data_IF_975387845477
#
_entry.id   IF_975387845477
#
_cell.length_a   1.000
_cell.length_b   1.000
_cell.length_c   1.000
_cell.angle_alpha   90.00
_cell.angle_beta   90.00
_cell.angle_gamma   90.00
#
_symmetry.space_group_name_H-M   'P 1'
#
loop_
_entity.id
_entity.type
_entity.pdbx_description
1 polymer ?
#
# COMPACT_ATOMS: atom_id res chain seq x y z
N UNK A 1 -4.23 -4.81 25.38
CA UNK A 1 -2.48 -5.16 25.00
C UNK A 1 -2.49 -3.42 24.34
N UNK A 2 -1.94 -2.61 24.80
CA UNK A 2 -1.18 -1.54 24.50
C UNK A 2 -0.05 -1.10 23.72
N UNK A 3 -0.38 -2.39 22.86
CA UNK A 3 0.84 -2.13 21.40
C UNK A 3 1.59 -0.67 21.01
N UNK A 4 2.50 -0.23 22.07
CA UNK A 4 3.83 0.44 22.40
C UNK A 4 4.27 0.95 20.73
N UNK A 5 2.94 2.39 20.46
CA UNK A 5 3.34 2.65 18.52
C UNK A 5 4.39 3.38 18.30
N UNK A 6 5.35 3.28 19.40
CA UNK A 6 6.38 4.30 19.14
C UNK A 6 7.52 4.17 18.13
N UNK A 7 7.32 2.89 17.69
CA UNK A 7 8.54 2.38 16.41
C UNK A 7 8.18 1.47 15.34
N UNK A 8 7.35 1.75 14.88
CA UNK A 8 7.28 0.63 13.45
C UNK A 8 8.12 1.07 13.00
N UNK A 9 8.69 0.37 11.52
CA UNK A 9 9.53 0.60 11.27
C UNK A 9 8.69 1.04 9.58
N UNK A 10 7.91 1.15 9.44
CA UNK A 10 7.00 1.54 8.02
C UNK A 10 6.48 2.70 8.19
N UNK A 11 6.96 3.67 9.56
CA UNK A 11 7.49 5.12 9.52
C UNK A 11 8.52 5.71 8.18
N UNK A 12 9.28 5.05 8.40
CA UNK A 12 10.65 5.60 7.73
C UNK A 12 10.32 5.54 5.90
N UNK A 13 9.37 4.17 5.24
CA UNK A 13 8.90 4.34 3.79
C UNK A 13 8.56 5.79 3.88
N UNK A 14 9.26 5.57 1.90
CA UNK A 14 8.70 7.13 1.72
C UNK A 14 7.80 6.96 0.70
N UNK A 15 6.93 8.01 0.32
CA UNK A 15 6.34 7.64 -1.08
C UNK A 15 6.43 8.00 -2.27
N UNK A 16 5.84 7.15 -3.13
CA UNK A 16 6.14 7.40 -4.15
C UNK A 16 5.85 8.31 -4.81
N UNK A 17 6.38 9.55 -5.47
CA UNK A 17 5.87 10.93 -6.28
C UNK A 17 5.41 10.34 -7.87
N UNK A 18 5.35 9.35 -8.30
CA UNK A 18 4.72 8.93 -9.51
C UNK A 18 4.70 7.45 -9.50
N UNK A 19 4.26 6.91 -10.83
CA UNK A 19 3.52 5.51 -10.61
C UNK A 19 5.43 4.51 -11.03
N UNK A 20 5.87 5.10 -11.92
CA UNK A 20 6.86 4.90 -12.49
C UNK A 20 8.11 4.21 -11.58
N UNK A 21 8.44 4.82 -10.24
CA UNK A 21 9.20 4.44 -9.10
C UNK A 21 8.31 3.75 -8.00
N UNK A 22 6.68 3.70 -7.99
CA UNK A 22 6.46 3.09 -6.85
C UNK A 22 6.67 1.25 -7.01
N UNK A 23 7.15 0.83 -6.40
CA UNK A 23 7.21 -0.49 -5.94
C UNK A 23 6.42 -1.37 -5.10
N UNK A 24 5.88 -0.60 -3.98
CA UNK A 24 4.94 -0.66 -3.30
C UNK A 24 3.27 0.13 -2.95
N UNK A 25 2.65 -1.12 -2.48
CA UNK A 25 1.05 -0.71 -2.39
C UNK A 25 1.05 -0.77 -0.93
N UNK A 26 0.28 0.62 -0.23
CA UNK A 26 0.14 0.59 1.10
C UNK A 26 -1.47 0.33 0.70
N UNK A 27 -1.98 -0.89 2.05
CA UNK A 27 -4.01 -1.09 2.09
C UNK A 27 -4.19 -1.28 3.56
N UNK A 28 -5.30 -1.48 3.37
CA UNK A 28 -6.31 -1.64 5.14
C UNK A 28 -6.56 -3.13 4.98
N UNK A 29 -6.61 -4.09 5.99
CA UNK A 29 -6.81 -5.31 6.19
C UNK A 29 -7.58 -5.16 7.46
N UNK A 30 -9.25 -4.86 7.71
CA UNK A 30 -9.81 -4.65 9.02
C UNK A 30 -9.29 -3.42 9.70
N UNK A 31 -8.30 -3.59 10.99
CA UNK A 31 -8.10 -2.01 11.54
C UNK A 31 -6.58 -1.68 11.02
N UNK A 32 -5.75 -2.78 10.34
CA UNK A 32 -4.69 -2.32 10.20
C UNK A 32 -4.01 -1.99 8.92
N UNK A 33 -2.72 -1.38 8.49
CA UNK A 33 -2.26 -0.80 7.81
C UNK A 33 -0.78 -1.68 7.30
N UNK A 34 -1.07 -2.66 5.85
CA UNK A 34 -0.12 -3.44 5.12
C UNK A 34 0.27 -3.01 4.23
N UNK A 35 1.58 -3.28 3.96
CA UNK A 35 2.53 -2.86 2.86
C UNK A 35 2.83 -4.19 1.66
N UNK A 36 2.50 -4.36 0.35
CA UNK A 36 2.70 -5.47 -0.47
C UNK A 36 3.42 -4.61 -1.50
N UNK A 37 4.58 -5.36 -1.83
CA UNK A 37 5.32 -4.93 -3.33
C UNK A 37 4.64 -5.85 -4.25
N UNK A 38 4.60 -5.09 -5.08
CA UNK A 38 4.43 -5.51 -6.51
C UNK A 38 5.60 -5.79 -7.37
N UNK A 39 6.82 -5.18 -7.30
CA UNK A 39 7.82 -5.08 -8.38
C UNK A 39 8.97 -6.25 -7.40
N UNK A 40 9.71 -6.59 -8.41
CA UNK A 40 11.20 -6.89 -7.04
C UNK A 40 11.82 -5.64 -6.58
N UNK A 41 12.14 -5.77 -5.53
CA UNK A 41 13.15 -4.96 -5.08
C UNK A 41 14.05 -5.37 -4.72
N UNK A 42 15.46 -4.98 -5.63
CA UNK A 42 16.88 -5.11 -5.72
C UNK A 42 17.15 -5.06 -4.40
N UNK A 43 18.71 -5.37 -3.46
CA UNK A 43 19.10 -4.81 -2.23
C UNK A 43 19.77 -3.44 -3.13
N UNK A 44 19.74 -2.87 -1.87
CA UNK A 44 20.15 -1.02 -2.09
C UNK A 44 18.69 -0.23 -2.85
N UNK A 45 17.86 -0.58 -3.16
CA UNK A 45 16.77 0.33 -3.75
C UNK A 45 15.96 0.57 -2.72
N UNK A 46 15.04 1.70 -2.30
CA UNK A 46 14.84 1.88 -2.05
C UNK A 46 12.91 1.48 -2.05
N UNK A 47 12.24 1.17 -0.76
CA UNK A 47 10.59 0.94 -0.72
C UNK A 47 9.95 2.39 -1.03
N UNK A 48 9.26 2.71 -1.89
CA UNK A 48 8.50 3.78 -2.62
C UNK A 48 6.84 3.27 -2.77
N UNK A 49 6.36 3.99 -1.53
CA UNK A 49 4.87 3.41 -1.24
C UNK A 49 3.67 4.58 -1.68
N UNK A 50 2.80 3.80 -2.35
CA UNK A 50 1.32 4.82 -2.36
C UNK A 50 0.18 3.71 -2.68
N UNK A 51 -1.05 4.25 -2.68
CA UNK A 51 -2.24 3.79 -1.71
C UNK A 51 -2.33 2.86 -3.04
N UNK A 52 -2.92 1.70 -2.31
CA UNK A 52 -3.41 0.65 -3.49
C UNK A 52 -4.57 1.80 -4.04
N UNK A 53 -4.95 0.29 -5.19
CA UNK A 53 -5.96 1.48 -6.46
C UNK A 53 -7.47 1.32 -5.79
N UNK A 54 -8.16 0.71 -5.10
CA UNK A 54 -8.87 0.98 -4.64
C UNK A 54 -9.43 1.87 -3.49
N UNK A 55 -8.51 2.77 -3.42
CA UNK A 55 -8.59 3.82 -2.48
C UNK A 55 -9.14 5.20 -3.06
N UNK A 56 -10.56 5.92 -2.79
CA UNK A 56 -10.54 7.02 -3.79
C UNK A 56 -9.82 8.09 -2.90
N UNK A 57 -9.16 9.11 -3.74
CA UNK A 57 -8.52 10.05 -3.44
C UNK A 57 -8.97 11.30 -4.09
N UNK A 58 -8.97 12.42 -2.96
CA UNK A 58 -9.17 13.44 -3.46
C UNK A 58 -7.47 14.26 -3.09
N UNK A 59 -6.98 15.06 -4.30
CA UNK A 59 -5.95 15.73 -4.13
C UNK A 59 -4.71 14.83 -3.53
N UNK A 60 -4.42 13.42 -3.38
CA UNK A 60 -4.00 12.80 -3.05
C UNK A 60 -3.82 11.94 -2.08
N UNK A 61 -4.69 12.36 -0.89
CA UNK A 61 -5.34 12.22 0.19
C UNK A 61 -6.63 10.94 0.12
N UNK A 62 -6.32 10.09 1.05
CA UNK A 62 -7.25 8.64 0.76
C UNK A 62 -8.74 9.29 1.52
N UNK A 63 -9.61 9.58 0.78
CA UNK A 63 -11.09 10.03 1.32
C UNK A 63 -11.79 9.04 1.81
N UNK A 64 -11.62 7.53 0.77
CA UNK A 64 -12.43 6.66 0.79
C UNK A 64 -12.08 5.24 0.72
N UNK A 65 -12.35 3.96 0.80
CA UNK A 65 -12.21 2.59 -0.26
C UNK A 65 -13.33 2.53 -0.83
N UNK A 66 -12.99 1.81 -2.12
CA UNK A 66 -14.30 1.65 -3.10
C UNK A 66 -14.50 0.26 -2.92
N UNK A 67 -15.94 0.15 -1.98
CA UNK A 67 -16.10 -1.52 -2.09
C UNK A 67 -16.04 -2.14 -3.16
N UNK A 68 -14.97 -2.90 -3.99
CA UNK A 68 -14.39 -3.89 -4.50
C UNK A 68 -15.87 -4.90 -4.63
N UNK A 69 -16.81 -4.73 -5.57
CA UNK A 69 -17.56 -6.16 -5.80
C UNK A 69 -16.22 -7.84 -5.95
N UNK A 70 -15.52 -8.22 -5.61
CA UNK A 70 -14.98 -9.81 -6.49
C UNK A 70 -16.07 -9.82 -7.65
N UNK A 71 -15.71 -9.30 -8.35
CA UNK A 71 -16.14 -10.18 -9.93
C UNK A 71 -14.91 -10.88 -9.90
N UNK A 72 -15.06 -12.45 -10.08
CA UNK A 72 -14.28 -13.23 -9.72
C UNK A 72 -13.59 -13.38 -11.54
N UNK A 73 -11.88 -13.43 -11.34
CA UNK A 73 -11.30 -13.94 -12.22
C UNK A 73 -9.66 -13.78 -11.13
N UNK A 74 -9.72 -15.25 -10.69
CA UNK A 74 -8.09 -16.05 -10.82
C UNK A 74 -8.51 -17.57 -11.54
N UNK A 75 -9.08 -17.52 -12.20
CA UNK A 75 -8.83 -18.55 -13.21
C UNK A 75 -7.31 -18.55 -13.22
N UNK A 76 -6.55 -19.39 -12.88
CA UNK A 76 -5.38 -20.38 -13.53
C UNK A 76 -4.81 -19.35 -14.50
N UNK A 77 -3.63 -19.79 -13.88
CA UNK A 77 -2.74 -20.32 -15.30
C UNK A 77 -1.14 -20.41 -13.76
#
# INVERSE_FOLDING_TARGET
MQADSSWCWTKYIQCARNTAEQNTVAFQFGADIYFQTYKTIKPGEEILVWYAEYYEQHHGIPVGVRKINKTKEMSET
#
